data_IF_460845081168
#
_entry.id   IF_460845081168
#
_cell.length_a   1.000
_cell.length_b   1.000
_cell.length_c   1.000
_cell.angle_alpha   90.00
_cell.angle_beta   90.00
_cell.angle_gamma   90.00
#
_symmetry.space_group_name_H-M   'P 1'
#
loop_
_entity.id
_entity.type
_entity.pdbx_description
1 polymer ?
#
# COMPACT_ATOMS: atom_id res chain seq x y z
N UNK A 1 -3.63 2.84 48.58
CA UNK A 1 -4.02 3.43 47.77
C UNK A 1 -4.15 2.70 46.19
N UNK A 2 -4.54 2.42 45.82
CA UNK A 2 -4.39 1.19 44.25
C UNK A 2 -4.62 2.33 42.92
N UNK A 3 -3.73 2.48 42.15
CA UNK A 3 -3.64 3.60 40.91
C UNK A 3 -4.42 2.19 39.80
N UNK A 4 -5.06 3.39 39.16
CA UNK A 4 -5.93 2.82 38.27
C UNK A 4 -5.35 2.73 37.07
N UNK A 5 -4.59 1.94 36.20
CA UNK A 5 -3.73 1.97 34.99
C UNK A 5 -4.86 1.98 33.80
N UNK A 6 -4.87 2.72 33.52
CA UNK A 6 -5.52 3.42 31.94
C UNK A 6 -5.59 1.91 31.29
N UNK A 7 -4.51 1.40 30.74
CA UNK A 7 -4.51 0.44 29.53
C UNK A 7 -5.24 -1.51 30.04
N UNK A 8 -5.75 -1.60 31.03
CA UNK A 8 -6.07 -2.34 31.96
C UNK A 8 -7.71 -2.37 31.51
N UNK A 9 -8.08 -1.14 31.66
CA UNK A 9 -9.70 -0.80 31.31
C UNK A 9 -10.26 -0.76 29.93
N UNK A 10 -9.08 -0.51 28.88
CA UNK A 10 -9.11 -0.67 27.64
C UNK A 10 -8.49 -1.83 27.05
N UNK A 11 -7.79 -2.57 27.66
CA UNK A 11 -8.05 -4.60 27.47
C UNK A 11 -8.88 -4.83 28.06
N UNK A 12 -9.99 -4.59 28.88
CA UNK A 12 -10.93 -5.53 29.26
C UNK A 12 -12.58 -5.70 28.79
N UNK A 13 -12.42 -4.51 27.66
CA UNK A 13 -13.54 -4.26 27.03
C UNK A 13 -14.15 -5.17 26.00
N UNK A 14 -13.26 -6.12 25.83
CA UNK A 14 -13.01 -6.82 24.04
C UNK A 14 -13.36 -7.96 23.96
N UNK A 15 -13.48 -8.38 25.47
CA UNK A 15 -13.94 -9.56 26.09
C UNK A 15 -15.67 -10.35 25.66
N UNK A 16 -15.70 -11.17 24.43
CA UNK A 16 -16.81 -11.75 24.07
C UNK A 16 -18.07 -11.42 24.08
N UNK A 17 -18.44 -11.74 22.97
CA UNK A 17 -20.11 -11.92 22.76
C UNK A 17 -20.22 -13.37 21.77
N UNK A 18 -20.37 -14.46 21.51
CA UNK A 18 -19.81 -15.75 20.59
C UNK A 18 -21.51 -16.06 20.81
N UNK A 19 -22.40 -15.07 20.30
CA UNK A 19 -23.63 -16.29 19.78
C UNK A 19 -24.20 -15.50 18.69
N UNK A 20 -23.98 -16.44 17.48
CA UNK A 20 -25.52 -16.90 16.31
C UNK A 20 -24.87 -17.43 15.64
N UNK A 21 -25.37 -18.62 15.42
CA UNK A 21 -24.93 -19.19 13.97
C UNK A 21 -26.67 -20.20 13.63
N UNK A 22 -27.08 -20.53 12.32
CA UNK A 22 -28.23 -20.86 12.19
C UNK A 22 -29.35 -20.58 12.74
N UNK A 23 -30.71 -20.88 11.42
CA UNK A 23 -31.74 -20.71 12.10
C UNK A 23 -32.67 -20.10 11.19
N UNK A 24 -33.04 -20.67 10.11
CA UNK A 24 -34.50 -20.06 9.13
C UNK A 24 -34.41 -20.40 7.59
N UNK A 25 -35.23 -21.31 7.67
CA UNK A 25 -35.32 -21.28 5.58
C UNK A 25 -37.11 -21.18 5.40
N UNK A 26 -36.79 -21.09 4.29
CA UNK A 26 -38.40 -21.18 3.33
C UNK A 26 -39.48 -19.94 3.68
N UNK A 27 -39.74 -20.30 1.89
CA UNK A 27 -41.56 -19.58 1.71
C UNK A 27 -41.11 -18.33 2.21
N UNK A 28 -41.57 -17.42 0.76
CA UNK A 28 -42.88 -17.24 -0.74
C UNK A 28 -42.57 -16.35 -1.38
N UNK A 29 -42.15 -16.64 -3.00
CA UNK A 29 -43.14 -17.44 -3.75
C UNK A 29 -42.91 -17.04 -5.23
N UNK A 30 -43.79 -16.97 -6.30
CA UNK A 30 -43.65 -16.93 -7.18
C UNK A 30 -44.43 -15.63 -7.81
N UNK A 31 -43.84 -15.47 -9.65
CA UNK A 31 -44.58 -14.41 -10.36
C UNK A 31 -43.56 -13.32 -11.29
N UNK A 32 -44.18 -12.79 -12.48
CA UNK A 32 -44.55 -13.55 -13.23
C UNK A 32 -44.41 -12.83 -14.56
N UNK A 33 -44.71 -12.74 -15.97
CA UNK A 33 -44.03 -12.65 -17.29
C UNK A 33 -44.82 -11.34 -17.92
N UNK A 34 -43.85 -10.43 -18.97
CA UNK A 34 -44.58 -9.87 -19.45
C UNK A 34 -44.34 -8.39 -19.72
N UNK A 35 -44.13 -7.12 -20.67
CA UNK A 35 -44.13 -7.38 -21.82
C UNK A 35 -44.66 -6.08 -22.64
N UNK A 36 -43.93 -5.30 -23.69
CA UNK A 36 -44.49 -4.68 -24.48
C UNK A 36 -45.71 -3.02 -24.39
N UNK A 37 -44.52 -1.98 -24.97
CA UNK A 37 -45.24 -0.81 -26.04
C UNK A 37 -45.86 0.18 -25.30
N UNK A 38 -45.14 1.74 -25.54
CA UNK A 38 -46.28 2.19 -26.20
C UNK A 38 -47.57 2.94 -25.95
N UNK A 39 -47.89 4.27 -25.73
CA UNK A 39 -49.72 4.70 -25.70
C UNK A 39 -48.44 6.68 -25.91
N UNK A 40 -50.01 7.45 -27.00
CA UNK A 40 -49.65 8.77 -26.75
C UNK A 40 -51.13 9.07 -27.01
N UNK A 41 -51.23 10.78 -27.75
CA UNK A 41 -52.51 11.19 -27.18
C UNK A 41 -53.19 11.27 -26.54
N UNK A 42 -54.47 12.67 -26.75
CA UNK A 42 -54.76 13.24 -27.67
C UNK A 42 -55.43 14.67 -27.58
N UNK A 43 -56.12 15.50 -28.41
CA UNK A 43 -57.24 16.48 -28.31
C UNK A 43 -57.48 17.65 -26.98
N UNK A 44 -57.99 18.84 -27.78
CA UNK A 44 -59.16 19.28 -29.32
C UNK A 44 -58.18 20.58 -29.36
N UNK A 45 -58.74 21.59 -29.86
CA UNK A 45 -59.76 22.41 -29.21
C UNK A 45 -60.27 23.93 -30.36
N UNK A 46 -61.55 24.29 -29.93
CA UNK A 46 -62.07 25.73 -31.23
C UNK A 46 -61.59 26.95 -30.80
N UNK A 47 -61.88 28.50 -31.71
CA UNK A 47 -62.71 28.39 -32.63
C UNK A 47 -62.36 29.64 -33.49
N UNK A 48 -62.30 30.36 -34.53
CA UNK A 48 -62.01 31.35 -35.82
C UNK A 48 -62.10 32.64 -35.63
N UNK A 49 -61.68 33.55 -36.23
CA UNK A 49 -62.01 33.91 -37.76
C UNK A 49 -60.91 35.42 -37.75
N UNK A 50 -60.40 35.40 -39.10
CA UNK A 50 -59.88 36.34 -40.18
C UNK A 50 -59.03 36.50 -40.54
N UNK A 51 -58.53 36.71 -42.67
CA UNK A 51 -57.31 36.37 -42.89
C UNK A 51 -56.76 37.50 -44.00
N UNK A 52 -56.01 37.23 -45.11
CA UNK A 52 -54.61 36.89 -45.06
C UNK A 52 -53.52 37.55 -45.29
N UNK A 53 -52.26 36.97 -45.41
CA UNK A 53 -51.18 37.57 -45.97
C UNK A 53 -50.73 36.68 -46.21
N UNK A 54 -49.33 36.41 -47.28
CA UNK A 54 -48.10 36.05 -47.75
C UNK A 54 -47.03 35.22 -46.78
N UNK A 55 -46.75 34.02 -46.73
CA UNK A 55 -45.70 33.03 -45.74
C UNK A 55 -44.48 33.71 -45.89
N UNK A 56 -43.71 33.93 -43.90
CA UNK A 56 -43.02 33.92 -43.77
C UNK A 56 -42.44 32.09 -43.34
N UNK A 57 -41.63 31.64 -43.91
CA UNK A 57 -40.79 30.73 -43.40
C UNK A 57 -40.85 30.23 -41.62
N UNK A 58 -41.50 29.94 -41.02
CA UNK A 58 -41.49 29.37 -40.13
C UNK A 58 -40.92 28.31 -39.79
N UNK A 59 -39.79 28.00 -39.16
CA UNK A 59 -39.08 26.95 -38.60
C UNK A 59 -40.14 25.59 -38.22
N UNK A 60 -39.82 24.24 -38.93
CA UNK A 60 -40.68 23.41 -38.67
C UNK A 60 -39.64 22.49 -37.27
N UNK A 61 -40.69 22.14 -36.50
CA UNK A 61 -40.17 21.74 -35.26
C UNK A 61 -39.40 20.27 -35.39
N UNK A 62 -38.18 19.70 -35.36
CA UNK A 62 -37.94 18.64 -35.28
C UNK A 62 -37.52 18.58 -34.16
N UNK A 63 -38.15 17.49 -33.87
CA UNK A 63 -37.60 17.11 -32.13
C UNK A 63 -36.68 16.92 -32.24
N UNK A 64 -35.93 17.87 -31.16
CA UNK A 64 -34.58 17.54 -30.65
C UNK A 64 -34.42 15.85 -30.02
N UNK A 65 -33.64 15.10 -30.34
CA UNK A 65 -33.00 14.16 -29.28
C UNK A 65 -32.94 14.50 -27.93
N UNK A 66 -34.06 13.85 -27.28
CA UNK A 66 -33.92 14.33 -26.21
C UNK A 66 -32.83 14.34 -25.29
N UNK A 67 -31.98 15.10 -24.90
CA UNK A 67 -30.66 15.62 -24.30
C UNK A 67 -30.84 14.60 -23.36
N UNK A 68 -29.91 13.75 -23.39
CA UNK A 68 -29.57 12.77 -22.47
C UNK A 68 -28.46 13.22 -21.65
N UNK A 69 -29.27 13.54 -20.87
CA UNK A 69 -28.27 14.28 -19.10
C UNK A 69 -26.71 13.10 -18.96
N UNK A 70 -25.90 13.77 -19.46
CA UNK A 70 -24.80 13.03 -19.22
C UNK A 70 -24.48 12.69 -17.96
N UNK A 71 -24.06 11.67 -17.29
CA UNK A 71 -23.99 11.03 -15.84
C UNK A 71 -23.16 11.56 -15.51
N UNK A 72 -23.88 12.68 -14.03
CA UNK A 72 -23.38 13.67 -13.41
C UNK A 72 -22.42 13.19 -12.65
N UNK A 73 -21.06 12.80 -12.77
CA UNK A 73 -19.79 12.53 -12.69
C UNK A 73 -19.74 13.61 -11.20
N UNK A 74 -19.57 13.08 -10.03
CA UNK A 74 -19.68 13.77 -8.66
C UNK A 74 -18.31 14.00 -8.87
N UNK A 75 -18.20 15.66 -8.91
CA UNK A 75 -16.83 15.83 -8.17
C UNK A 75 -15.46 15.98 -7.40
N UNK A 76 -16.45 15.03 -6.90
CA UNK A 76 -15.57 14.12 -4.99
C UNK A 76 -15.39 12.79 -5.57
N UNK A 77 -16.02 12.14 -6.32
CA UNK A 77 -16.22 10.67 -6.53
C UNK A 77 -14.38 10.16 -6.60
N UNK A 78 -13.94 9.52 -5.88
CA UNK A 78 -12.53 9.35 -6.26
C UNK A 78 -12.28 8.35 -7.09
N UNK A 79 -11.39 9.50 -8.26
CA UNK A 79 -10.91 9.37 -9.29
C UNK A 79 -9.55 7.98 -9.23
N UNK A 80 -9.48 7.45 -10.11
CA UNK A 80 -8.61 6.24 -10.31
C UNK A 80 -7.81 6.28 -11.66
N UNK A 81 -6.35 6.11 -11.55
CA UNK A 81 -5.63 6.38 -12.97
C UNK A 81 -4.73 7.78 -12.48
N UNK A 82 -4.03 8.10 -13.32
CA UNK A 82 -2.81 9.47 -13.38
C UNK A 82 -2.08 9.58 -12.85
N UNK A 83 -0.90 10.24 -12.77
CA UNK A 83 0.51 10.36 -12.07
C UNK A 83 0.39 11.20 -10.74
N UNK A 84 0.98 11.04 -9.74
CA UNK A 84 1.15 12.07 -8.44
C UNK A 84 2.40 12.62 -8.73
N UNK A 85 2.60 14.39 -9.17
CA UNK A 85 3.21 14.83 -9.64
C UNK A 85 4.11 15.56 -8.19
N UNK A 86 5.23 15.21 -7.50
CA UNK A 86 5.42 16.17 -6.38
C UNK A 86 7.17 16.55 -6.76
N UNK A 87 7.65 17.39 -5.81
CA UNK A 87 9.29 18.18 -5.77
C UNK A 87 9.62 18.03 -4.83
N UNK A 88 10.81 17.56 -4.93
CA UNK A 88 11.45 17.18 -3.65
C UNK A 88 12.88 18.39 -3.35
N UNK A 89 13.04 18.56 -2.20
CA UNK A 89 13.85 19.63 -2.01
C UNK A 89 14.99 19.22 -1.53
N UNK A 90 15.68 18.68 -3.59
CA UNK A 90 17.25 18.48 -3.42
C UNK A 90 17.48 17.12 -2.54
N UNK A 91 17.11 15.92 -3.34
CA UNK A 91 18.02 14.51 -2.91
C UNK A 91 18.80 14.05 -2.92
N UNK A 92 19.60 13.58 -1.29
CA UNK A 92 20.94 12.78 -1.35
C UNK A 92 20.61 11.58 -1.28
N UNK A 93 21.27 10.65 -1.98
CA UNK A 93 21.73 9.21 -2.07
C UNK A 93 22.66 8.66 -1.66
N UNK A 94 22.75 7.45 -0.80
CA UNK A 94 24.08 7.17 -0.72
C UNK A 94 24.09 5.37 -0.84
N UNK A 95 22.66 4.98 -0.96
CA UNK A 95 23.06 3.58 -0.85
C UNK A 95 21.44 2.97 -1.15
N UNK A 96 21.03 1.88 -2.11
CA UNK A 96 19.62 1.14 -1.87
C UNK A 96 19.43 -0.08 -0.94
N UNK A 97 20.48 0.09 -0.31
CA UNK A 97 20.67 -1.19 1.27
C UNK A 97 19.85 -0.69 2.45
N UNK A 98 18.56 -0.65 2.63
CA UNK A 98 17.67 -0.05 3.24
C UNK A 98 18.33 -0.04 4.77
N UNK A 99 18.91 -1.30 5.11
CA UNK A 99 19.57 -1.29 6.78
C UNK A 99 20.66 -0.71 6.65
N UNK A 100 21.42 -0.07 5.30
CA UNK A 100 22.81 0.75 5.66
C UNK A 100 22.32 2.08 5.39
N UNK A 101 21.40 2.34 4.65
CA UNK A 101 21.19 4.50 4.29
C UNK A 101 21.18 5.02 5.08
N UNK A 102 21.76 6.00 5.58
CA UNK A 102 21.45 7.32 6.61
C UNK A 102 20.35 8.20 6.08
N UNK A 103 20.11 8.19 4.78
CA UNK A 103 19.07 9.26 4.15
C UNK A 103 17.45 9.06 4.02
N UNK A 104 17.00 9.82 4.14
CA UNK A 104 15.41 9.88 3.57
C UNK A 104 14.96 9.42 2.52
N UNK A 105 15.63 10.08 1.52
CA UNK A 105 14.74 9.84 -0.05
C UNK A 105 14.90 8.74 -0.55
N UNK A 106 15.93 7.70 0.16
CA UNK A 106 16.23 6.14 0.12
C UNK A 106 15.03 5.59 1.18
N UNK A 107 15.06 5.98 2.25
CA UNK A 107 13.99 5.34 2.52
C UNK A 107 12.56 5.55 2.39
N UNK A 108 12.15 6.82 1.69
CA UNK A 108 10.53 7.32 0.93
C UNK A 108 10.68 6.77 -0.30
N UNK A 109 12.21 6.18 -1.10
CA UNK A 109 11.65 5.33 -2.47
C UNK A 109 11.70 4.65 -2.04
N UNK A 110 12.13 3.58 -1.19
CA UNK A 110 12.04 1.68 -1.15
C UNK A 110 10.37 1.41 0.11
N UNK A 111 9.90 2.90 0.68
CA UNK A 111 8.78 2.36 1.24
C UNK A 111 7.38 2.36 -0.15
N UNK A 112 7.39 3.06 -1.17
CA UNK A 112 6.66 2.49 -2.39
C UNK A 112 6.92 1.62 -2.96
N UNK A 113 8.33 0.89 -3.24
CA UNK A 113 8.56 -0.10 -3.70
C UNK A 113 8.50 -1.57 -2.85
N UNK A 114 9.25 -1.28 -1.55
CA UNK A 114 9.39 -3.03 -0.29
C UNK A 114 8.45 -2.55 0.67
N UNK A 115 7.91 -3.20 1.44
CA UNK A 115 7.08 -4.22 2.24
C UNK A 115 7.90 -4.36 3.23
N UNK A 116 7.61 -4.17 4.78
CA UNK A 116 8.40 -4.59 5.95
C UNK A 116 7.45 -5.93 6.01
N UNK A 117 7.68 -5.76 7.62
CA UNK A 117 7.06 -6.78 8.38
C UNK A 117 5.60 -6.45 8.28
N UNK A 118 5.75 -4.87 8.65
CA UNK A 118 4.05 -4.47 9.02
C UNK A 118 4.62 -2.40 8.96
N UNK A 119 3.10 -1.87 9.05
CA UNK A 119 3.36 -0.46 8.41
C UNK A 119 2.56 0.27 9.33
N UNK A 120 2.35 1.74 9.76
CA UNK A 120 1.48 2.58 10.23
C UNK A 120 0.28 2.73 8.96
N UNK A 121 -0.82 2.13 9.38
CA UNK A 121 -1.94 2.80 8.62
C UNK A 121 -2.53 3.50 8.55
N UNK A 122 -2.15 4.36 10.09
CA UNK A 122 -2.30 5.75 10.64
C UNK A 122 -1.07 6.23 12.19
N UNK A 123 -0.51 6.70 11.59
CA UNK A 123 0.57 7.87 12.38
C UNK A 123 0.08 8.45 13.71
N UNK A 124 -1.00 9.21 12.94
CA UNK A 124 -1.67 10.06 14.63
C UNK A 124 -2.25 9.41 15.39
N UNK A 125 -3.07 8.43 15.35
CA UNK A 125 -3.47 7.21 16.04
C UNK A 125 -2.61 6.62 16.57
N UNK A 126 -1.34 6.16 15.88
CA UNK A 126 -0.47 5.02 16.31
C UNK A 126 -1.01 3.28 15.94
N UNK A 127 -1.72 3.58 14.80
CA UNK A 127 -2.55 2.32 14.15
C UNK A 127 -1.89 1.59 13.17
N UNK A 128 -1.07 0.53 13.82
CA UNK A 128 -0.69 -0.62 12.93
C UNK A 128 -1.62 -1.45 11.98
N UNK A 129 -0.52 -1.82 10.66
CA UNK A 129 -1.26 -3.19 9.94
C UNK A 129 -0.35 -3.78 9.60
N UNK A 130 -0.54 -5.02 8.74
CA UNK A 130 0.20 -6.20 8.82
C UNK A 130 1.10 -5.74 6.98
N UNK A 131 2.11 -6.15 6.72
CA UNK A 131 2.55 -5.77 5.83
C UNK A 131 3.04 -7.10 5.04
N UNK A 132 4.22 -8.17 5.28
CA UNK A 132 4.26 -9.51 4.97
C UNK A 132 4.22 -10.31 5.73
N UNK A 133 4.45 -9.59 7.06
CA UNK A 133 3.27 -10.23 8.34
C UNK A 133 2.13 -9.96 7.92
N UNK A 134 1.32 -10.86 7.85
CA UNK A 134 -0.53 -10.69 7.25
C UNK A 134 -0.75 -10.23 9.26
N UNK A 135 -0.23 -11.15 10.05
CA UNK A 135 -0.69 -10.66 11.56
C UNK A 135 0.43 -11.07 12.47
N UNK A 136 0.27 -10.31 13.83
CA UNK A 136 1.57 -11.14 14.60
C UNK A 136 0.72 -11.02 16.45
N UNK A 137 1.02 -12.02 17.00
CA UNK A 137 0.55 -12.17 18.33
C UNK A 137 1.62 -11.87 19.54
N UNK A 138 1.74 -11.14 20.68
CA UNK A 138 2.55 -11.05 21.57
C UNK A 138 2.32 -12.21 22.80
N UNK A 139 3.23 -13.20 22.69
CA UNK A 139 2.72 -14.07 23.13
C UNK A 139 2.81 -14.50 24.60
N UNK A 140 4.03 -13.37 25.22
CA UNK A 140 4.63 -13.18 26.61
C UNK A 140 5.69 -11.96 26.38
N UNK A 141 5.89 -11.18 27.55
CA UNK A 141 6.80 -9.71 27.76
C UNK A 141 8.57 -10.08 26.79
N UNK A 142 8.28 -11.52 26.20
CA UNK A 142 9.98 -11.89 25.51
C UNK A 142 9.41 -12.61 24.39
N UNK A 143 8.65 -13.12 24.18
CA UNK A 143 8.10 -13.40 22.27
C UNK A 143 7.36 -12.76 21.96
N UNK A 144 7.07 -12.91 20.39
CA UNK A 144 6.17 -12.17 19.74
C UNK A 144 6.24 -13.20 18.40
N UNK A 145 5.12 -13.71 17.87
CA UNK A 145 5.09 -15.09 16.60
C UNK A 145 4.30 -13.94 15.44
N UNK A 146 4.58 -14.01 14.61
CA UNK A 146 4.51 -13.75 12.93
C UNK A 146 3.50 -15.15 12.81
N UNK A 147 3.17 -13.93 11.23
CA UNK A 147 2.50 -14.89 10.19
C UNK A 147 1.87 -14.46 9.06
N UNK A 148 3.16 -14.82 8.09
CA UNK A 148 3.64 -14.53 6.61
C UNK A 148 1.99 -14.03 5.88
N UNK A 149 2.54 -13.18 5.26
CA UNK A 149 1.45 -12.97 3.96
C UNK A 149 1.59 -13.76 2.54
N UNK A 150 0.76 -14.38 3.11
CA UNK A 150 0.59 -15.59 1.57
C UNK A 150 0.73 -15.85 0.19
N UNK A 151 0.26 -14.59 0.09
CA UNK A 151 -0.14 -13.73 -1.82
C UNK A 151 1.03 -13.12 -2.07
N UNK A 152 1.70 -12.49 -0.96
CA UNK A 152 3.24 -11.78 -1.70
C UNK A 152 4.21 -12.41 -2.39
N UNK A 153 4.57 -12.08 -3.38
CA UNK A 153 5.58 -12.59 -4.38
C UNK A 153 6.69 -10.66 -4.51
N UNK A 154 7.36 -11.36 -4.76
CA UNK A 154 8.71 -10.57 -5.21
C UNK A 154 8.89 -10.13 -6.59
N UNK A 155 8.99 -8.82 -7.34
CA UNK A 155 9.30 -8.30 -8.53
C UNK A 155 9.74 -9.49 -9.77
N UNK A 156 9.02 -9.30 -10.61
CA UNK A 156 9.86 -9.93 -11.90
C UNK A 156 10.59 -10.00 -12.46
N UNK A 157 11.81 -9.57 -12.02
CA UNK A 157 13.45 -9.02 -11.94
C UNK A 157 14.01 -10.28 -11.46
N UNK A 158 15.21 -10.90 -12.07
CA UNK A 158 16.23 -11.65 -11.41
C UNK A 158 16.75 -11.27 -10.45
N UNK A 159 17.48 -11.41 -9.30
CA UNK A 159 17.53 -13.19 -9.21
C UNK A 159 16.49 -13.91 -8.70
N UNK A 160 15.54 -12.69 -8.43
CA UNK A 160 14.53 -13.52 -7.87
C UNK A 160 13.06 -13.81 -8.71
N UNK A 161 12.97 -13.55 -9.74
CA UNK A 161 12.27 -13.67 -10.82
C UNK A 161 10.15 -13.79 -10.64
N UNK A 162 9.89 -13.29 -9.82
CA UNK A 162 8.26 -13.41 -9.33
C UNK A 162 8.15 -14.62 -8.02
N UNK A 163 9.49 -15.15 -7.54
CA UNK A 163 9.44 -15.71 -6.28
C UNK A 163 8.71 -15.30 -4.97
N UNK A 164 7.84 -16.54 -4.79
CA UNK A 164 6.70 -15.87 -4.02
C UNK A 164 7.79 -15.55 -2.36
N UNK A 165 7.57 -14.47 -1.68
CA UNK A 165 8.14 -14.22 -0.47
C UNK A 165 7.76 -15.33 0.63
N UNK A 166 8.74 -15.61 1.61
CA UNK A 166 8.94 -16.78 2.43
C UNK A 166 9.12 -16.34 3.81
N UNK A 167 8.75 -17.45 4.83
CA UNK A 167 8.65 -16.86 5.96
C UNK A 167 10.57 -16.52 6.73
N UNK A 168 11.51 -17.61 5.79
CA UNK A 168 12.51 -17.62 5.95
C UNK A 168 13.38 -15.96 5.57
N UNK A 169 12.77 -15.66 4.15
CA UNK A 169 13.06 -13.44 4.03
C UNK A 169 12.93 -12.79 5.14
N UNK A 170 11.73 -12.98 5.87
CA UNK A 170 11.54 -12.66 7.06
C UNK A 170 12.56 -12.70 8.45
N UNK A 171 13.13 -14.02 8.29
CA UNK A 171 13.81 -14.36 9.19
C UNK A 171 15.40 -14.02 8.73
N UNK A 172 15.59 -13.72 7.67
CA UNK A 172 16.96 -13.46 7.21
C UNK A 172 17.14 -11.71 7.30
N UNK A 173 15.97 -10.90 7.39
CA UNK A 173 16.10 -10.00 7.39
C UNK A 173 16.37 -9.06 9.09
N UNK A 174 15.83 -9.86 10.08
CA UNK A 174 16.26 -9.39 11.22
C UNK A 174 17.61 -10.18 11.79
N UNK A 175 17.85 -11.33 11.34
CA UNK A 175 19.03 -11.92 11.31
C UNK A 175 19.99 -11.01 10.79
N UNK A 176 20.29 -10.74 9.92
CA UNK A 176 21.28 -9.75 9.19
C UNK A 176 21.29 -8.38 9.77
N UNK A 177 20.13 -7.77 10.31
CA UNK A 177 20.10 -6.29 11.16
C UNK A 177 20.92 -7.03 12.30
N UNK A 178 20.38 -8.29 12.90
CA UNK A 178 21.16 -8.48 14.08
C UNK A 178 22.80 -8.66 14.18
N UNK A 179 23.31 -9.15 13.36
CA UNK A 179 24.45 -9.60 13.28
C UNK A 179 24.99 -8.30 12.78
N UNK A 180 24.76 -7.67 11.96
CA UNK A 180 25.80 -6.47 11.32
C UNK A 180 26.72 -7.16 10.41
N UNK A 181 26.35 -7.74 9.71
CA UNK A 181 27.60 -8.57 8.50
C UNK A 181 27.53 -8.51 7.31
N UNK A 182 28.48 -8.50 6.55
CA UNK A 182 28.08 -9.16 5.13
C UNK A 182 28.16 -10.71 4.99
N UNK A 183 27.59 -10.85 3.78
CA UNK A 183 27.18 -12.51 3.77
C UNK A 183 28.17 -13.01 3.46
N UNK A 184 29.84 -12.44 3.71
CA UNK A 184 30.90 -13.28 3.60
C UNK A 184 31.32 -13.67 5.01
N UNK A 185 30.53 -12.98 6.03
CA UNK A 185 30.83 -13.08 7.52
C UNK A 185 31.77 -11.42 8.19
N UNK A 186 32.40 -10.78 7.81
CA UNK A 186 33.08 -9.85 7.43
C UNK A 186 31.73 -8.29 8.82
N UNK A 187 32.08 -8.79 10.40
CA UNK A 187 31.47 -7.17 10.26
C UNK A 187 31.29 -6.07 9.60
N UNK A 188 30.19 -4.84 9.83
CA UNK A 188 29.50 -3.81 8.95
C UNK A 188 29.70 -2.77 9.80
N UNK A 189 30.08 -2.04 9.86
CA UNK A 189 29.30 -0.39 10.78
C UNK A 189 28.39 0.04 10.03
N UNK A 190 27.98 -0.03 8.77
CA UNK A 190 27.26 0.82 7.93
C UNK A 190 25.74 -0.22 8.23
N UNK A 191 25.70 -0.88 9.59
CA UNK A 191 23.98 -1.21 9.54
C UNK A 191 23.78 -0.45 10.65
N UNK A 192 22.94 0.66 10.37
CA UNK A 192 22.43 1.72 11.07
C UNK A 192 21.72 1.73 12.11
N UNK A 193 20.66 0.27 11.75
CA UNK A 193 19.81 -0.41 12.41
C UNK A 193 20.03 -0.86 13.44
N UNK A 194 21.58 -1.61 13.70
CA UNK A 194 21.24 -2.83 14.06
C UNK A 194 21.76 -3.49 15.67
N UNK A 195 21.48 -1.85 16.45
CA UNK A 195 21.31 -1.59 17.47
C UNK A 195 20.29 -1.72 18.38
N UNK A 196 19.05 -1.37 17.36
CA UNK A 196 17.78 -2.07 17.79
C UNK A 196 17.21 -3.43 17.81
N UNK A 197 17.92 -4.45 17.02
CA UNK A 197 18.02 -5.77 16.69
C UNK A 197 18.67 -6.18 17.85
N UNK A 198 19.53 -5.68 19.03
CA UNK A 198 20.30 -6.62 19.80
C UNK A 198 19.56 -7.08 21.44
N UNK A 199 18.09 -6.86 21.09
CA UNK A 199 17.45 -7.34 22.25
C UNK A 199 17.00 -8.89 21.61
N UNK A 200 16.98 -9.18 20.21
CA UNK A 200 17.08 -10.12 19.52
C UNK A 200 17.55 -11.45 20.02
N UNK A 201 17.08 -12.21 21.14
CA UNK A 201 18.23 -13.67 21.31
C UNK A 201 17.76 -14.76 20.22
N UNK A 202 16.53 -14.97 19.89
CA UNK A 202 16.54 -15.96 18.96
C UNK A 202 15.32 -15.83 17.54
N UNK A 203 15.75 -16.21 16.40
CA UNK A 203 14.63 -16.27 15.34
C UNK A 203 14.19 -17.78 15.15
N UNK A 204 13.14 -18.46 15.22
CA UNK A 204 12.88 -19.35 14.71
C UNK A 204 11.80 -19.27 13.94
N UNK A 205 12.39 -19.91 12.38
CA UNK A 205 11.00 -20.51 11.10
C UNK A 205 10.08 -21.98 12.14
N UNK A 206 9.47 -22.16 13.03
CA UNK A 206 8.55 -22.78 13.51
C UNK A 206 7.69 -23.81 12.75
N UNK A 207 7.41 -23.41 11.37
CA UNK A 207 6.53 -23.64 10.26
C UNK A 207 6.62 -22.69 9.04
N UNK A 208 6.24 -23.28 7.95
CA UNK A 208 6.17 -22.65 6.73
C UNK A 208 5.86 -20.84 6.58
N UNK A 209 4.76 -20.99 7.14
CA UNK A 209 4.35 -19.68 7.53
C UNK A 209 4.35 -18.93 9.04
N UNK A 210 5.53 -19.00 9.52
CA UNK A 210 5.05 -18.97 11.02
C UNK A 210 6.27 -18.35 11.48
N UNK A 211 7.02 -17.25 12.05
CA UNK A 211 7.77 -17.04 12.39
C UNK A 211 7.84 -16.63 14.00
N UNK A 212 8.32 -16.73 15.07
CA UNK A 212 8.75 -16.57 16.46
C UNK A 212 9.73 -15.55 16.94
N UNK A 213 9.99 -14.72 17.30
CA UNK A 213 11.00 -14.11 17.62
C UNK A 213 11.04 -13.84 19.21
N UNK A 214 11.87 -14.24 19.60
CA UNK A 214 12.22 -14.07 21.27
C UNK A 214 13.27 -13.44 21.42
N UNK A 215 13.40 -12.59 22.56
CA UNK A 215 14.13 -11.81 23.07
C UNK A 215 15.12 -12.11 24.71
N UNK A 216 16.28 -11.30 24.50
CA UNK A 216 17.07 -11.53 25.81
C UNK A 216 16.47 -10.97 27.36
N UNK A 217 15.55 -10.37 27.24
CA UNK A 217 14.85 -8.90 27.79
C UNK A 217 13.76 -8.76 27.11
N UNK A 218 12.67 -7.84 27.90
CA UNK A 218 11.54 -7.35 27.19
C UNK A 218 11.61 -6.23 26.13
N UNK A 219 11.39 -6.62 25.10
CA UNK A 219 11.30 -4.93 24.29
C UNK A 219 9.98 -4.42 23.59
N UNK A 220 9.63 -3.56 24.21
CA UNK A 220 7.83 -2.75 23.91
C UNK A 220 8.31 -1.77 22.28
N UNK A 221 9.27 -1.87 22.03
CA UNK A 221 10.07 -0.68 21.02
C UNK A 221 9.88 -2.10 19.65
N UNK A 222 10.47 -2.88 19.65
CA UNK A 222 10.07 -3.81 18.90
C UNK A 222 9.33 -3.94 17.40
N UNK A 223 8.06 -4.16 17.96
CA UNK A 223 7.11 -3.85 16.57
C UNK A 223 6.80 -2.55 16.05
N UNK A 224 6.83 -1.32 16.93
CA UNK A 224 6.47 -0.30 16.50
C UNK A 224 7.41 1.08 16.37
N UNK A 225 8.25 0.63 16.62
CA UNK A 225 9.53 1.68 16.37
C UNK A 225 10.71 0.63 15.48
N UNK A 226 10.99 -0.26 15.74
CA UNK A 226 11.97 -1.30 14.51
C UNK A 226 11.05 -1.96 13.27
N UNK A 227 10.32 -2.84 13.80
CA UNK A 227 9.48 -3.79 12.58
C UNK A 227 8.32 -2.73 11.52
N UNK A 228 7.85 -1.53 12.11
CA UNK A 228 7.39 -0.50 11.47
C UNK A 228 7.77 0.54 11.04
N UNK A 229 9.02 0.67 11.03
CA UNK A 229 10.02 1.84 11.36
C UNK A 229 9.86 2.06 9.30
N UNK A 230 10.26 2.97 9.03
CA UNK A 230 10.67 3.45 7.78
C UNK A 230 11.94 3.02 6.91
N UNK A 231 12.59 2.54 7.47
CA UNK A 231 13.72 1.85 7.67
C UNK A 231 13.86 0.13 8.05
N UNK A 232 12.68 -0.22 7.65
CA UNK A 232 12.56 -1.84 8.20
C UNK A 232 11.59 -2.66 7.07
N UNK A 233 12.33 -2.24 6.04
CA UNK A 233 11.63 -3.15 4.41
C UNK A 233 12.55 -4.66 4.44
N UNK A 234 12.14 -5.38 4.17
CA UNK A 234 12.45 -6.50 3.45
C UNK A 234 12.97 -6.76 2.30
N UNK A 235 14.24 -6.97 1.97
CA UNK A 235 14.66 -7.09 0.85
C UNK A 235 15.48 -8.85 0.96
N UNK A 236 15.63 -9.39 -0.89
CA UNK A 236 15.44 -11.05 -1.34
C UNK A 236 17.01 -10.95 -0.70
N UNK A 237 17.04 -12.23 0.38
CA UNK A 237 18.28 -12.95 0.48
C UNK A 237 19.03 -12.96 -0.61
N UNK A 238 18.71 -13.41 -2.17
CA UNK A 238 19.22 -13.61 -3.07
C UNK A 238 19.21 -12.15 -4.35
N UNK A 239 18.75 -11.29 -3.68
CA UNK A 239 19.14 -9.47 -4.18
C UNK A 239 20.31 -9.01 -3.64
N UNK A 240 20.14 -9.30 -1.84
CA UNK A 240 21.02 -8.39 -1.41
C UNK A 240 22.55 -9.27 -1.77
N UNK A 241 22.45 -10.26 -2.02
CA UNK A 241 23.53 -11.58 -2.31
C UNK A 241 24.15 -11.08 -3.56
N UNK A 242 23.57 -10.19 -4.75
CA UNK A 242 24.12 -9.33 -6.10
C UNK A 242 24.54 -8.17 -5.58
N UNK A 243 23.60 -7.46 -4.91
CA UNK A 243 24.46 -6.22 -4.65
C UNK A 243 25.27 -5.74 -3.24
N UNK A 244 25.65 -6.57 -2.38
CA UNK A 244 26.13 -6.08 -0.82
C UNK A 244 27.44 -5.36 -1.51
N UNK A 245 28.20 -6.29 -2.25
CA UNK A 245 29.39 -5.36 -2.40
C UNK A 245 29.62 -3.90 -3.65
N UNK A 246 28.05 -3.87 -3.93
CA UNK A 246 28.09 -2.78 -4.74
C UNK A 246 26.75 -1.99 -4.52
N UNK A 247 26.57 -1.76 -3.39
CA UNK A 247 25.46 -0.79 -2.55
C UNK A 247 25.35 0.50 -2.89
N UNK A 248 26.62 0.76 -2.69
CA UNK A 248 26.80 2.72 -3.17
C UNK A 248 26.74 2.73 -4.62
N UNK A 249 26.87 2.25 -6.08
CA UNK A 249 26.42 2.27 -7.23
C UNK A 249 25.28 2.74 -7.14
N UNK A 250 24.16 2.62 -6.71
CA UNK A 250 22.61 2.91 -6.94
C UNK A 250 22.48 2.48 -8.26
N UNK A 251 22.26 0.92 -8.53
CA UNK A 251 21.92 0.42 -9.92
C UNK A 251 20.36 0.22 -9.56
N UNK A 252 19.91 0.96 -10.07
CA UNK A 252 18.07 1.12 -10.50
C UNK A 252 17.59 -0.46 -10.42
N UNK A 253 17.93 -1.20 -11.23
CA UNK A 253 17.70 -2.82 -11.30
C UNK A 253 18.09 -3.74 -10.27
N UNK A 254 18.51 -3.43 -9.48
CA UNK A 254 18.70 -4.27 -8.26
C UNK A 254 17.75 -3.61 -6.87
N UNK A 255 16.77 -2.77 -7.03
CA UNK A 255 15.51 -2.62 -6.68
C UNK A 255 14.07 -3.12 -6.68
N UNK A 256 14.45 -4.21 -5.93
CA UNK A 256 13.36 -5.55 -5.83
C UNK A 256 12.48 -5.48 -5.01
N UNK A 257 10.89 -5.48 -4.88
CA UNK A 257 10.52 -5.55 -4.04
C UNK A 257 9.12 -6.08 -4.55
N UNK A 258 7.98 -5.54 -3.32
CA UNK A 258 6.60 -6.36 -3.00
C UNK A 258 5.73 -5.79 -3.01
N UNK A 259 6.00 -4.15 -3.03
CA UNK A 259 4.66 -3.67 -2.79
C UNK A 259 3.65 -2.61 -3.35
N UNK A 260 3.39 -1.89 -3.43
CA UNK A 260 1.92 -1.34 -4.61
C UNK A 260 2.85 -0.50 -5.55
N UNK A 261 4.00 0.31 -5.76
CA UNK A 261 4.81 0.40 -7.07
C UNK A 261 6.52 -0.39 -7.04
N UNK A 262 6.89 -0.50 -8.45
CA UNK A 262 8.06 -0.87 -8.89
C UNK A 262 8.45 0.89 -9.00
N UNK A 263 9.45 0.48 -9.03
CA UNK A 263 11.07 2.09 -9.56
C UNK A 263 10.97 2.16 -11.16
N UNK A 264 10.46 2.49 -11.51
CA UNK A 264 10.48 3.77 -13.01
C UNK A 264 11.55 4.13 -13.27
N UNK A 265 11.98 5.25 -12.75
CA UNK A 265 12.66 5.88 -13.72
C UNK A 265 13.93 6.28 -12.22
N UNK A 266 15.02 7.07 -12.32
CA UNK A 266 15.78 6.97 -11.76
C UNK A 266 17.01 7.69 -11.97
N UNK A 267 17.22 9.10 -11.91
CA UNK A 267 18.25 10.21 -11.97
C UNK A 267 19.08 10.32 -10.79
N UNK A 268 19.70 9.99 -10.10
CA UNK A 268 20.56 10.98 -8.62
C UNK A 268 20.22 12.30 -8.70
N UNK A 269 20.91 12.71 -9.73
CA UNK A 269 20.42 14.36 -10.20
C UNK A 269 19.03 15.13 -10.14
N UNK A 270 18.16 14.07 -10.36
CA UNK A 270 16.90 14.81 -11.03
C UNK A 270 15.62 14.21 -10.72
N UNK A 271 15.58 13.14 -11.21
CA UNK A 271 13.92 12.49 -11.78
C UNK A 271 13.99 10.96 -11.11
N UNK A 272 12.86 10.73 -10.22
CA UNK A 272 12.53 9.43 -9.86
C UNK A 272 11.05 9.44 -10.15
N UNK A 273 10.96 8.37 -10.83
CA UNK A 273 9.56 7.65 -11.43
C UNK A 273 9.12 5.96 -10.48
N UNK A 274 8.21 6.29 -10.06
CA UNK A 274 7.56 5.11 -9.74
C UNK A 274 5.93 4.26 -10.45
N UNK A 275 5.76 3.35 -10.90
CA UNK A 275 4.41 3.21 -11.50
C UNK A 275 4.08 1.77 -10.91
N UNK A 276 2.69 1.51 -10.42
CA UNK A 276 1.92 1.03 -9.75
C UNK A 276 2.57 -0.29 -9.84
N UNK A 277 2.71 -1.29 -9.22
CA UNK A 277 2.77 -2.89 -9.44
C UNK A 277 1.83 -3.39 -9.74
N UNK A 278 1.82 -4.33 -11.05
CA UNK A 278 0.75 -5.10 -11.44
C UNK A 278 1.00 -6.77 -10.46
N UNK A 279 1.65 -6.59 -9.38
CA UNK A 279 2.02 -7.71 -8.42
C UNK A 279 1.93 -7.82 -7.22
N UNK A 280 1.45 -6.74 -6.90
CA UNK A 280 0.84 -5.97 -5.41
C UNK A 280 -0.18 -7.23 -4.59
N UNK A 281 0.21 -7.53 -3.56
CA UNK A 281 -0.37 -8.75 -2.91
C UNK A 281 -2.07 -8.19 -2.30
N UNK A 282 -2.28 -6.35 -2.13
CA UNK A 282 -3.49 -5.83 -1.37
C UNK A 282 -4.36 -5.00 -2.81
N UNK A 283 -5.02 -4.05 -2.96
CA UNK A 283 -5.48 -3.25 -3.37
C UNK A 283 -4.90 -2.45 -4.15
N UNK A 284 -5.28 -2.48 -5.55
CA UNK A 284 -4.20 -2.07 -6.34
C UNK A 284 -4.06 -0.38 -6.24
N UNK A 285 -3.24 0.58 -6.12
CA UNK A 285 -2.88 1.45 -5.71
C UNK A 285 -4.05 2.36 -6.50
N UNK A 286 -4.81 3.82 -6.10
CA UNK A 286 -5.68 4.30 -6.93
C UNK A 286 -4.85 4.65 -8.35
N UNK A 287 -3.88 5.80 -7.96
CA UNK A 287 -3.03 6.32 -9.35
C UNK A 287 -2.03 5.01 -9.77
N UNK A 288 -2.05 5.30 -11.45
CA UNK A 288 -1.03 4.38 -12.52
C UNK A 288 0.62 4.79 -11.69
N UNK A 289 0.83 6.16 -11.17
CA UNK A 289 2.21 6.26 -10.64
C UNK A 289 2.31 7.59 -10.02
N UNK A 290 3.78 7.41 -9.76
CA UNK A 290 4.26 8.44 -8.71
C UNK A 290 5.54 9.11 -9.25
N UNK A 291 5.92 10.51 -9.65
CA UNK A 291 6.97 11.13 -10.09
C UNK A 291 7.64 12.08 -8.97
N UNK A 292 8.28 12.33 -8.86
CA UNK A 292 8.96 13.55 -7.96
C UNK A 292 10.32 14.26 -9.14
N UNK A 293 10.43 15.47 -8.96
CA UNK A 293 11.72 16.04 -9.33
C UNK A 293 12.13 16.72 -8.56
N UNK A 294 13.40 17.39 -8.58
CA UNK A 294 14.33 17.84 -7.70
C UNK A 294 13.32 19.75 -7.97
N UNK A 295 13.12 20.07 -6.37
CA UNK A 295 12.24 21.36 -7.08
C UNK A 295 13.39 22.78 -7.96
N UNK A 296 12.95 23.23 -8.81
CA UNK A 296 13.56 24.07 -9.48
C UNK A 296 13.43 25.19 -8.92
N UNK A 297 14.60 26.15 -8.38
CA UNK A 297 13.91 27.53 -7.46
C UNK A 297 14.03 28.12 -8.22
N UNK A 298 13.49 28.33 -9.96
CA UNK A 298 13.05 29.55 -10.10
C UNK A 298 12.74 30.60 -9.54
N UNK A 299 12.73 31.26 -8.59
CA UNK A 299 11.99 32.92 -7.66
C UNK A 299 11.92 33.77 -8.61
N UNK A 300 11.71 33.76 -9.67
CA UNK A 300 12.19 35.16 -10.40
C UNK A 300 10.66 34.81 -10.97
N UNK A 301 9.94 34.07 -11.19
CA UNK A 301 8.44 33.51 -11.57
C UNK A 301 7.29 33.52 -10.71
N UNK A 302 7.61 34.64 -9.65
CA UNK A 302 6.42 34.96 -9.08
C UNK A 302 6.46 36.39 -9.22
#
# INVERSE_FOLDING_TARGET
MQKDNYWVRRLSSSRLSRRRFVGGTAAIGAGAAGLALVGCGDDDDDEGDGTPASPTATTGSGETPGATTAPTVDPNAPQSGGTINGSTAGNTWDTFDIDRTVFSPTAVLMNYTNDGFLSYRDFESAELQGELAESWEVVDDTTITFKLRKNAVWDKKPPVDGRAVTVEDLAYHITRNKEAKLVDGTPDDLFKRSSSYQTVDKVDVTDAETLTVTFTRPDPFFIAATLAGPYAKVQAPEAVAEFEDTYDQLEPDKIIGTSAFVLDTFDPSGEVSWKRNPLFWGEPAWVDGIFASNLISDQAAA
#
